data_IF_570118827889
#
_entry.id   IF_570118827889
#
_cell.length_a   1.000
_cell.length_b   1.000
_cell.length_c   1.000
_cell.angle_alpha   90.00
_cell.angle_beta   90.00
_cell.angle_gamma   90.00
#
_symmetry.space_group_name_H-M   'P 1'
#
loop_
_entity.id
_entity.type
_entity.pdbx_description
1 polymer ?
#
# COMPACT_ATOMS: atom_id res chain seq x y z
N UNK A 1 -12.96 9.22 -6.99
CA UNK A 1 -12.70 8.06 -6.34
C UNK A 1 -11.40 7.28 -6.49
N UNK A 2 -10.67 6.83 -6.35
CA UNK A 2 -9.17 6.30 -6.40
C UNK A 2 -8.91 5.09 -5.90
N UNK A 3 -8.30 3.80 -6.80
CA UNK A 3 -8.61 2.38 -5.89
C UNK A 3 -6.79 2.29 -6.26
N UNK A 4 -6.03 1.84 -5.81
CA UNK A 4 -4.84 1.17 -5.02
C UNK A 4 -4.49 -0.29 -4.70
N UNK A 5 -3.83 -0.87 -5.13
CA UNK A 5 -3.08 -2.15 -4.66
C UNK A 5 -1.65 -1.73 -4.23
N UNK A 6 -1.54 -2.14 -2.89
CA UNK A 6 -0.48 -1.52 -1.87
C UNK A 6 0.11 -2.50 -1.28
N UNK A 7 1.58 -2.95 -1.95
CA UNK A 7 2.21 -4.35 -1.29
C UNK A 7 3.29 -3.75 -0.30
N UNK A 8 3.75 -4.38 0.54
CA UNK A 8 5.20 -4.10 1.06
C UNK A 8 5.74 -5.36 0.50
N UNK A 9 7.33 -4.59 -0.23
CA UNK A 9 8.18 -5.71 -0.66
C UNK A 9 9.10 -5.70 0.85
N UNK A 10 9.71 -6.81 0.41
CA UNK A 10 11.16 -7.10 1.10
C UNK A 10 11.88 -5.65 1.36
N UNK A 11 12.81 -5.57 1.92
CA UNK A 11 13.58 -4.26 1.20
C UNK A 11 14.72 -4.50 0.64
N UNK A 12 15.52 -5.84 0.75
CA UNK A 12 16.41 -6.03 -0.46
C UNK A 12 16.04 -6.02 -1.72
N UNK A 13 14.45 -6.32 -1.85
CA UNK A 13 14.01 -6.52 -3.34
C UNK A 13 13.65 -5.10 -3.71
N UNK A 14 13.22 -3.91 -2.93
CA UNK A 14 12.31 -3.14 -3.05
C UNK A 14 13.88 -2.25 -3.61
N UNK A 15 15.11 -2.29 -3.05
CA UNK A 15 16.35 -1.58 -2.88
C UNK A 15 16.78 -2.12 -4.53
N UNK A 16 16.60 -3.60 -4.68
CA UNK A 16 16.87 -3.89 -6.14
C UNK A 16 16.31 -3.08 -7.05
N UNK A 17 14.59 -3.39 -6.99
CA UNK A 17 14.19 -3.09 -8.03
C UNK A 17 13.59 -1.56 -8.03
N UNK A 18 14.01 -0.68 -7.49
CA UNK A 18 13.78 0.45 -7.36
C UNK A 18 13.37 1.52 -8.20
N UNK A 19 14.92 1.28 -9.16
CA UNK A 19 14.91 1.97 -10.61
C UNK A 19 14.48 0.78 -11.60
N UNK A 20 13.52 -0.22 -11.48
CA UNK A 20 12.76 -1.20 -12.36
C UNK A 20 11.67 -1.57 -11.95
N UNK A 21 11.23 -0.56 -11.31
CA UNK A 21 10.00 -1.04 -10.61
C UNK A 21 8.48 -1.56 -11.95
N UNK A 22 8.79 -1.16 -13.06
CA UNK A 22 7.77 -1.75 -13.82
C UNK A 22 8.33 -3.34 -13.99
N UNK A 23 9.48 -4.13 -13.37
CA UNK A 23 9.40 -5.49 -13.65
C UNK A 23 8.39 -6.05 -12.55
N UNK A 24 8.87 -5.36 -11.51
CA UNK A 24 7.55 -5.79 -10.16
C UNK A 24 6.46 -5.65 -10.17
N UNK A 25 5.82 -4.39 -11.17
CA UNK A 25 4.59 -4.19 -11.41
C UNK A 25 3.90 -4.90 -12.51
N UNK A 26 4.92 -5.84 -13.36
CA UNK A 26 4.48 -6.81 -14.02
C UNK A 26 4.41 -8.10 -13.66
N UNK A 27 5.09 -8.27 -12.78
CA UNK A 27 4.89 -9.80 -12.14
C UNK A 27 3.75 -9.77 -11.07
N UNK A 28 2.98 -8.67 -10.87
CA UNK A 28 2.01 -7.57 -9.55
C UNK A 28 0.85 -8.36 -10.64
N UNK A 29 0.95 -7.31 -11.90
CA UNK A 29 0.33 -7.92 -12.74
C UNK A 29 -0.08 -9.30 -13.61
N UNK A 30 1.22 -9.63 -13.57
CA UNK A 30 0.47 -11.36 -14.11
C UNK A 30 0.15 -12.62 -13.01
N UNK A 31 0.40 -12.02 -11.72
CA UNK A 31 0.05 -12.62 -10.67
C UNK A 31 -1.57 -12.35 -10.22
N UNK A 32 -2.00 -10.86 -10.88
CA UNK A 32 -3.67 -10.65 -11.26
C UNK A 32 -4.43 -11.99 -11.81
N UNK A 33 -3.94 -11.48 -13.05
CA UNK A 33 -4.42 -12.21 -14.13
C UNK A 33 -4.23 -13.77 -14.69
N UNK A 34 -2.90 -13.78 -14.49
CA UNK A 34 -2.41 -15.42 -14.99
C UNK A 34 -3.16 -16.36 -14.79
N UNK A 35 -3.47 -17.39 -15.59
CA UNK A 35 -3.96 -18.97 -15.32
C UNK A 35 -3.00 -19.85 -15.00
N UNK A 36 -3.54 -20.84 -14.15
CA UNK A 36 -3.00 -22.18 -14.14
C UNK A 36 -2.22 -22.49 -15.30
N UNK A 37 -0.52 -22.73 -15.88
CA UNK A 37 -0.36 -23.51 -14.36
C UNK A 37 1.04 -22.13 -13.63
N UNK A 38 0.88 -21.18 -14.79
CA UNK A 38 1.77 -19.73 -14.26
C UNK A 38 1.40 -18.81 -13.55
N UNK A 39 0.06 -18.77 -12.94
CA UNK A 39 -0.53 -18.47 -11.92
C UNK A 39 0.32 -18.85 -10.45
N UNK A 40 0.47 -20.43 -10.45
CA UNK A 40 1.10 -20.94 -9.11
C UNK A 40 2.08 -20.19 -9.08
N UNK A 41 3.29 -20.20 -10.31
CA UNK A 41 4.81 -19.67 -10.15
C UNK A 41 4.39 -18.03 -9.98
N UNK A 42 3.81 -17.44 -10.46
CA UNK A 42 3.82 -16.14 -9.94
C UNK A 42 3.23 -16.03 -8.40
N UNK A 43 2.71 -16.19 -7.97
CA UNK A 43 1.92 -16.53 -6.96
C UNK A 43 3.19 -16.80 -5.29
N UNK A 44 4.10 -17.94 -6.20
CA UNK A 44 5.58 -18.03 -5.19
C UNK A 44 6.01 -16.81 -5.49
N UNK A 45 6.85 -16.39 -6.54
CA UNK A 45 7.43 -15.21 -6.97
C UNK A 45 6.83 -14.22 -5.83
N UNK A 46 5.68 -13.59 -6.34
CA UNK A 46 4.88 -12.70 -5.14
C UNK A 46 5.09 -12.61 -3.58
N UNK A 47 4.57 -14.17 -3.31
CA UNK A 47 5.06 -14.53 -1.65
C UNK A 47 6.75 -14.60 -1.54
N UNK A 48 7.73 -14.65 -2.41
CA UNK A 48 8.82 -14.44 -2.02
C UNK A 48 9.63 -12.89 -1.52
N UNK A 49 8.68 -12.29 -2.77
CA UNK A 49 9.18 -10.46 -2.56
C UNK A 49 8.55 -9.83 -1.59
N UNK A 50 7.18 -9.74 -1.42
CA UNK A 50 6.24 -9.19 -0.32
C UNK A 50 6.36 -9.89 1.37
N UNK A 51 6.83 -9.06 2.11
CA UNK A 51 6.09 -9.15 3.54
C UNK A 51 4.58 -9.66 3.97
N UNK A 52 4.32 -10.22 4.73
CA UNK A 52 3.10 -10.41 5.68
C UNK A 52 2.58 -9.04 5.96
N UNK A 53 1.58 -8.97 5.84
CA UNK A 53 1.33 -7.61 6.88
C UNK A 53 0.71 -7.74 8.25
N UNK A 54 0.94 -6.94 9.26
CA UNK A 54 0.53 -7.17 10.46
C UNK A 54 -0.85 -5.71 10.69
N UNK A 55 -1.76 -6.34 10.98
CA UNK A 55 -3.10 -5.85 10.91
C UNK A 55 -2.74 -4.41 12.10
N UNK A 56 -2.25 -4.89 13.31
CA UNK A 56 -2.09 -4.73 14.56
C UNK A 56 -0.88 -3.37 14.57
N UNK A 57 0.18 -3.30 13.50
CA UNK A 57 1.10 -2.55 12.95
C UNK A 57 0.68 -1.49 12.31
N UNK A 58 -0.35 -1.87 11.29
CA UNK A 58 -0.95 -0.59 10.20
C UNK A 58 -2.13 0.00 11.60
N UNK A 59 -2.66 -0.35 12.25
CA UNK A 59 -3.41 0.25 13.23
C UNK A 59 -2.84 1.00 14.25
N UNK A 60 -1.63 0.56 14.37
CA UNK A 60 -0.70 1.70 15.20
C UNK A 60 -0.45 2.90 14.54
N UNK A 61 -0.18 2.58 13.19
CA UNK A 61 1.06 3.86 12.49
C UNK A 61 -0.24 4.83 11.60
N UNK A 62 -1.13 4.37 11.62
CA UNK A 62 -2.29 5.22 11.06
C UNK A 62 -2.82 5.57 12.14
N UNK A 63 -3.09 5.46 13.15
CA UNK A 63 -3.45 5.92 14.80
C UNK A 63 -2.53 7.35 15.04
N UNK A 64 -1.49 6.87 14.98
CA UNK A 64 -0.56 7.60 15.01
C UNK A 64 -0.23 8.92 13.88
N UNK A 65 -0.60 8.61 12.85
CA UNK A 65 -0.42 9.63 11.68
C UNK A 65 -2.15 10.48 11.67
N UNK A 66 -3.08 9.90 11.90
CA UNK A 66 -4.74 10.72 11.98
C UNK A 66 -5.26 10.73 13.33
N UNK A 67 -3.84 10.81 14.09
CA UNK A 67 -4.60 11.36 15.76
C UNK A 67 -5.58 10.80 16.20
N UNK A 68 -5.73 9.38 16.38
CA UNK A 68 -6.47 8.36 16.22
C UNK A 68 -7.79 8.25 15.85
N UNK A 69 -7.74 9.08 14.83
CA UNK A 69 -9.32 9.09 14.14
C UNK A 69 -9.47 8.13 12.67
N UNK A 70 -9.39 6.87 13.23
CA UNK A 70 -9.43 5.64 12.58
C UNK A 70 -10.13 5.03 12.80
N UNK A 71 -11.23 4.70 12.58
CA UNK A 71 -12.30 3.62 12.28
C UNK A 71 -11.91 2.39 11.53
N UNK A 72 -12.04 1.03 12.74
CA UNK A 72 -12.02 -0.27 12.03
C UNK A 72 -13.30 -1.27 11.96
N UNK A 73 -13.18 -2.24 10.75
CA UNK A 73 -14.05 -3.55 10.99
C UNK A 73 -13.39 -4.54 11.29
N UNK A 74 -13.22 -5.48 12.34
CA UNK A 74 -12.19 -6.45 12.41
C UNK A 74 -12.62 -7.27 11.68
N UNK A 75 -13.64 -7.91 11.78
CA UNK A 75 -14.74 -8.93 10.83
C UNK A 75 -14.13 -8.90 9.31
N UNK A 76 -13.86 -7.96 8.41
CA UNK A 76 -13.83 -7.51 7.39
C UNK A 76 -12.38 -7.54 7.33
N UNK A 77 -11.33 -7.04 8.59
CA UNK A 77 -10.45 -6.83 8.26
C UNK A 77 -9.89 -5.09 7.84
N UNK A 78 -10.49 -4.46 7.72
CA UNK A 78 -10.31 -3.08 7.21
C UNK A 78 -10.55 -1.83 8.60
N UNK A 79 -9.45 -0.69 7.56
CA UNK A 79 -9.70 0.95 8.37
C UNK A 79 -10.69 1.30 8.00
N UNK A 80 -11.48 2.47 8.35
CA UNK A 80 -11.93 3.69 7.76
C UNK A 80 -11.69 4.75 8.08
N UNK A 81 -11.29 5.64 7.21
CA UNK A 81 -10.52 7.04 7.50
C UNK A 81 -11.54 7.75 6.85
N UNK A 82 -11.32 9.20 7.41
CA UNK A 82 -12.14 10.54 7.09
C UNK A 82 -11.19 11.35 7.53
N UNK A 83 -11.36 12.29 6.22
CA UNK A 83 -11.13 13.47 6.58
C UNK A 83 -11.83 14.75 7.17
N UNK A 84 -11.65 15.76 7.36
CA UNK A 84 -12.02 17.12 8.27
C UNK A 84 -13.46 17.49 7.45
N UNK A 85 -13.24 17.28 5.64
CA UNK A 85 -14.54 17.72 5.27
C UNK A 85 -15.58 16.56 4.71
N UNK A 86 -15.42 15.56 5.30
CA UNK A 86 -15.83 14.18 5.15
C UNK A 86 -15.76 13.23 3.89
N UNK A 87 -14.51 13.49 3.62
CA UNK A 87 -14.56 12.43 2.87
C UNK A 87 -13.67 11.08 3.07
N UNK A 88 -14.45 9.78 2.77
CA UNK A 88 -14.14 8.50 3.35
C UNK A 88 -13.38 7.53 2.46
N UNK A 89 -12.52 6.88 3.35
CA UNK A 89 -11.21 5.73 2.19
C UNK A 89 -11.61 4.91 3.25
N UNK A 90 -11.34 3.66 2.90
CA UNK A 90 -11.46 2.36 2.89
C UNK A 90 -10.16 1.63 2.44
N UNK A 91 -9.30 0.95 3.77
CA UNK A 91 -8.21 0.12 3.61
C UNK A 91 -8.42 -1.28 3.80
N UNK A 92 -8.35 -1.98 2.80
CA UNK A 92 -8.80 -3.62 3.30
C UNK A 92 -7.76 -3.87 3.25
N UNK A 93 -6.98 -4.63 4.46
CA UNK A 93 -6.01 -5.31 4.77
C UNK A 93 -6.08 -7.11 4.12
N UNK A 94 -5.52 -7.57 3.64
CA UNK A 94 -4.86 -9.25 2.88
C UNK A 94 -3.78 -9.12 3.37
N UNK A 95 -3.38 -10.92 3.60
CA UNK A 95 -2.13 -11.29 4.16
C UNK A 95 -0.88 -10.79 3.20
N UNK A 96 -0.59 -9.97 2.16
CA UNK A 96 0.29 -9.69 1.62
C UNK A 96 -0.15 -8.32 0.67
N UNK A 97 -1.10 -7.75 0.87
CA UNK A 97 -1.48 -6.34 0.11
C UNK A 97 -2.53 -5.89 1.04
N UNK A 98 -2.72 -4.65 0.50
CA UNK A 98 -3.77 -3.46 0.96
C UNK A 98 -4.94 -3.13 -0.60
N UNK A 99 -6.27 -3.39 -0.26
CA UNK A 99 -6.88 -2.41 -0.84
C UNK A 99 -6.97 -1.40 -0.46
N UNK A 100 -6.93 -0.04 -1.21
CA UNK A 100 -7.12 1.19 -0.75
C UNK A 100 -8.35 1.58 -1.37
N UNK A 101 -9.37 1.88 -1.43
CA UNK A 101 -10.18 2.96 -2.24
C UNK A 101 -10.91 4.06 -1.62
N UNK A 102 -10.63 5.14 -1.70
CA UNK A 102 -10.49 6.69 -1.44
C UNK A 102 -11.50 7.40 -2.51
N UNK A 103 -12.13 8.34 -1.66
CA UNK A 103 -13.29 9.57 -2.27
C UNK A 103 -12.40 10.36 -3.05
N UNK A 104 -11.23 10.78 -3.11
CA UNK A 104 -10.28 11.62 -3.75
C UNK A 104 -8.51 10.95 -3.41
N UNK A 105 -7.57 11.73 -4.74
CA UNK A 105 -6.23 11.98 -4.46
C UNK A 105 -5.45 12.32 -3.26
N UNK A 106 -6.31 13.30 -2.80
CA UNK A 106 -5.38 14.02 -1.68
C UNK A 106 -5.54 12.54 -0.41
N UNK A 107 -6.75 12.10 -0.38
CA UNK A 107 -7.05 11.65 1.15
C UNK A 107 -6.00 10.22 0.95
N UNK A 108 -5.90 9.75 -0.67
CA UNK A 108 -5.20 8.80 -0.34
C UNK A 108 -3.44 8.97 -0.69
N UNK A 109 -3.00 9.78 -0.66
CA UNK A 109 -1.79 10.54 -1.10
C UNK A 109 -1.73 10.66 0.77
N UNK A 110 -2.54 11.55 1.78
CA UNK A 110 -2.32 11.00 3.29
C UNK A 110 -2.27 9.82 3.84
N UNK A 111 -3.19 8.62 3.33
CA UNK A 111 -2.83 7.52 3.91
C UNK A 111 -1.38 6.80 2.96
N UNK A 112 -0.93 7.25 1.95
CA UNK A 112 0.61 7.12 1.28
C UNK A 112 1.21 7.18 2.05
N UNK A 113 1.17 8.71 2.82
CA UNK A 113 2.18 9.20 3.50
C UNK A 113 2.57 8.42 5.07
N UNK A 114 0.75 8.06 5.58
CA UNK A 114 0.89 7.35 6.74
C UNK A 114 2.00 5.77 6.64
N UNK A 115 1.76 5.16 5.66
CA UNK A 115 1.82 3.99 5.30
C UNK A 115 3.59 4.08 4.98
N UNK A 116 4.36 5.10 4.34
CA UNK A 116 5.53 5.16 4.38
C UNK A 116 6.45 5.47 5.06
N UNK A 117 5.79 6.04 6.70
CA UNK A 117 6.00 6.60 7.61
C UNK A 117 6.53 4.69 8.58
N UNK A 118 5.82 3.89 8.02
CA UNK A 118 5.87 2.39 8.53
C UNK A 118 6.85 1.57 8.05
N UNK A 119 7.13 1.84 6.45
CA UNK A 119 8.24 1.35 5.23
C UNK A 119 8.58 2.35 4.59
N UNK A 120 9.29 2.32 4.20
CA UNK A 120 9.99 3.04 3.18
C UNK A 120 9.48 2.07 1.60
N UNK A 121 9.31 0.82 1.89
CA UNK A 121 9.51 -0.21 0.82
C UNK A 121 7.78 -0.46 0.44
N UNK A 122 6.72 0.04 1.10
CA UNK A 122 5.55 0.32 0.39
C UNK A 122 5.60 0.65 -1.50
N UNK A 123 5.18 -0.51 -2.13
CA UNK A 123 4.75 -0.10 -3.64
C UNK A 123 2.69 0.09 -3.39
N UNK A 124 2.45 1.28 -3.96
CA UNK A 124 1.74 1.30 -4.83
C UNK A 124 1.14 1.31 -6.25
N UNK A 125 0.28 0.81 -6.70
CA UNK A 125 -0.30 0.20 -7.96
C UNK A 125 -1.56 0.82 -8.43
N UNK A 126 -1.89 1.22 -9.22
CA UNK A 126 -3.88 1.78 -9.24
C UNK A 126 -4.15 0.34 -10.06
N UNK A 127 -5.61 0.10 -9.20
CA UNK A 127 -5.79 -1.14 -9.74
C UNK A 127 -6.13 -1.46 -11.02
N UNK A 128 -5.61 0.04 -11.93
CA UNK A 128 -6.31 -1.06 -13.32
C UNK A 128 -4.41 -1.29 -14.17
N UNK A 129 -3.88 -1.01 -13.04
CA UNK A 129 -2.30 -0.77 -13.44
C UNK A 129 -1.39 -0.25 -14.28
N UNK A 130 -2.66 1.27 -13.88
CA UNK A 130 -2.31 2.24 -15.12
C UNK A 130 -0.86 3.20 -14.64
N UNK A 131 -0.98 3.20 -13.12
CA UNK A 131 -0.09 4.02 -12.69
C UNK A 131 0.83 3.17 -11.34
N UNK A 132 1.86 3.41 -10.82
CA UNK A 132 2.59 3.24 -9.99
C UNK A 132 3.97 3.98 -9.31
N UNK A 133 3.39 4.09 -8.32
CA UNK A 133 4.49 4.60 -7.39
C UNK A 133 5.10 4.07 -6.01
N UNK A 134 6.29 4.57 -5.49
CA UNK A 134 6.81 3.71 -4.54
C UNK A 134 6.30 4.97 -3.16
N UNK A 135 5.64 4.65 -2.10
CA UNK A 135 5.27 5.73 -1.16
C UNK A 135 6.46 6.06 -0.79
N UNK A 136 6.18 7.73 -0.37
CA UNK A 136 7.65 8.47 0.18
C UNK A 136 6.79 8.79 1.32
N UNK A 137 7.54 8.79 2.60
CA UNK A 137 6.92 9.42 3.70
C UNK A 137 7.33 10.92 3.44
N UNK A 138 6.90 12.28 3.81
CA UNK A 138 6.45 13.93 3.38
C UNK A 138 8.14 13.95 4.04
N UNK A 139 8.84 14.84 2.91
CA UNK A 139 10.14 15.14 2.86
C UNK A 139 10.28 15.89 4.56
N UNK A 140 10.15 15.75 5.39
CA UNK A 140 10.88 17.14 6.46
C UNK A 140 11.58 17.82 6.15
N UNK A 141 10.66 19.20 5.56
CA UNK A 141 11.62 20.47 5.02
C UNK A 141 12.83 20.35 5.91
N UNK A 142 14.10 20.36 5.57
CA UNK A 142 14.83 20.37 5.84
C UNK A 142 15.06 22.13 6.13
N UNK A 143 15.17 22.00 7.66
CA UNK A 143 15.41 23.48 8.26
C UNK A 143 16.96 23.47 8.17
N UNK A 144 17.28 24.42 7.09
CA UNK A 144 18.49 25.07 7.65
C UNK A 144 18.81 25.84 8.05
N UNK A 145 19.31 25.66 9.40
CA UNK A 145 19.63 26.38 10.23
C UNK A 145 21.08 27.28 9.93
#
# INVERSE_FOLDING_TARGET
MVRYWIYLLNDEVAAHYRHRTEKVVELLREHQYAKAPLKTICRKQVEFITERLSFSRLELGLKQYFSGHVGKNLERNMFILRNDVGEEALLVVQKRRLLLVADSASLAADIGQALAQLAPSFLAVAADFADYHWLSAPAQGRKFA
#
